data_IF_457964584000
#
_entry.id   IF_457964584000
#
_cell.length_a   1.000
_cell.length_b   1.000
_cell.length_c   1.000
_cell.angle_alpha   90.00
_cell.angle_beta   90.00
_cell.angle_gamma   90.00
#
_symmetry.space_group_name_H-M   'P 1'
#
loop_
_entity.id
_entity.type
_entity.pdbx_description
1 polymer ?
#
# COMPACT_ATOMS: atom_id res chain seq x y z
N UNK A 1 89.36 -27.39 8.40
CA UNK A 1 88.31 -26.16 8.13
C UNK A 1 88.91 -24.98 8.14
N UNK A 2 88.86 -24.40 6.88
CA UNK A 2 89.18 -23.30 6.68
C UNK A 2 88.21 -22.08 7.05
N UNK A 3 88.36 -21.17 7.77
CA UNK A 3 87.23 -20.16 7.80
C UNK A 3 87.61 -18.85 6.80
N UNK A 4 86.79 -18.55 6.49
CA UNK A 4 85.98 -17.64 5.25
C UNK A 4 86.79 -16.29 5.92
N UNK A 5 87.77 -15.78 4.81
CA UNK A 5 88.61 -14.63 5.59
C UNK A 5 87.64 -13.25 5.76
N UNK A 6 87.41 -12.57 6.94
CA UNK A 6 87.00 -11.26 6.96
C UNK A 6 85.84 -10.19 5.79
N UNK A 7 87.56 -10.57 5.15
CA UNK A 7 87.42 -9.84 3.44
C UNK A 7 86.09 -10.50 2.59
N UNK A 8 86.11 -11.48 2.71
CA UNK A 8 84.71 -12.44 1.55
C UNK A 8 83.96 -12.32 2.15
N UNK A 9 83.42 -12.04 3.23
CA UNK A 9 82.26 -11.73 4.43
C UNK A 9 81.63 -10.46 3.57
N UNK A 10 82.42 -9.33 3.99
CA UNK A 10 82.16 -8.17 3.76
C UNK A 10 82.29 -7.85 2.55
N UNK A 11 82.47 -8.73 0.91
CA UNK A 11 82.50 -8.50 -0.17
C UNK A 11 80.99 -9.33 -0.38
N UNK A 12 80.48 -10.53 0.00
CA UNK A 12 79.41 -10.88 -0.02
C UNK A 12 78.33 -9.79 0.52
N UNK A 13 78.18 -9.10 1.51
CA UNK A 13 77.13 -8.49 1.74
C UNK A 13 77.40 -7.07 1.33
N UNK A 14 78.29 -6.43 0.52
CA UNK A 14 78.31 -5.98 -0.06
C UNK A 14 77.57 -5.79 -1.83
N UNK A 15 77.79 -7.05 -2.30
CA UNK A 15 77.44 -7.79 -3.27
C UNK A 15 75.46 -8.05 -3.31
N UNK A 16 74.96 -8.39 -1.91
CA UNK A 16 73.68 -8.58 -1.59
C UNK A 16 73.02 -7.12 -1.78
N UNK A 17 73.86 -5.62 -0.87
CA UNK A 17 72.99 -4.67 -1.20
C UNK A 17 73.26 -4.02 -2.16
N UNK A 18 74.22 -3.71 -3.35
CA UNK A 18 73.70 -3.58 -4.72
C UNK A 18 72.66 -4.50 -5.25
N UNK A 19 72.62 -5.57 -5.17
CA UNK A 19 71.45 -6.07 -6.12
C UNK A 19 69.51 -6.26 -5.45
N UNK A 20 70.25 -6.11 -4.14
CA UNK A 20 68.73 -5.20 -3.20
C UNK A 20 68.47 -3.55 -3.82
N UNK A 21 69.77 -3.03 -3.85
CA UNK A 21 69.28 -1.56 -4.27
C UNK A 21 68.95 -1.21 -5.82
N UNK A 22 69.01 -2.70 -6.59
CA UNK A 22 68.23 -2.32 -7.95
C UNK A 22 66.95 -2.47 -8.01
N UNK A 23 66.92 -3.62 -7.67
CA UNK A 23 65.35 -4.47 -7.20
C UNK A 23 64.36 -3.80 -6.46
N UNK A 24 64.42 -1.72 -6.28
CA UNK A 24 63.78 -1.30 -5.27
C UNK A 24 63.38 -0.07 -6.05
N UNK A 25 64.14 0.07 -7.23
CA UNK A 25 63.90 1.24 -7.98
C UNK A 25 62.50 0.79 -9.41
N UNK A 26 61.90 0.14 -9.10
CA UNK A 26 60.88 -0.15 -10.00
C UNK A 26 59.43 -0.25 -9.72
N UNK A 27 58.92 0.20 -8.81
CA UNK A 27 57.49 0.44 -8.11
C UNK A 27 57.41 1.71 -7.70
N UNK A 28 56.83 2.48 -8.98
CA UNK A 28 56.11 4.09 -9.14
C UNK A 28 54.77 3.63 -8.74
N UNK A 29 54.18 3.83 -7.63
CA UNK A 29 52.82 4.25 -7.64
C UNK A 29 51.90 5.12 -8.05
N UNK A 30 51.34 4.82 -8.83
CA UNK A 30 50.51 5.75 -9.67
C UNK A 30 49.66 6.45 -8.63
N UNK A 31 49.86 8.14 -8.67
CA UNK A 31 49.39 8.95 -7.77
C UNK A 31 47.76 9.00 -7.79
N UNK A 32 47.01 8.42 -6.95
CA UNK A 32 45.62 8.46 -6.61
C UNK A 32 45.64 9.59 -5.86
N UNK A 33 44.95 10.70 -6.50
CA UNK A 33 44.79 11.74 -5.58
C UNK A 33 43.89 11.24 -4.71
N UNK A 34 43.93 11.67 -3.49
CA UNK A 34 43.33 11.87 -2.51
C UNK A 34 42.16 12.90 -2.39
N UNK A 35 41.44 13.06 -2.13
CA UNK A 35 40.53 14.15 -2.10
C UNK A 35 40.34 13.44 -0.58
N UNK A 36 40.76 14.44 0.39
CA UNK A 36 41.35 14.42 1.70
C UNK A 36 39.70 15.02 2.26
N UNK A 37 39.14 14.23 2.86
CA UNK A 37 38.03 14.10 3.84
C UNK A 37 37.94 14.60 5.17
N UNK A 38 39.47 13.89 5.83
CA UNK A 38 39.35 13.55 7.24
C UNK A 38 40.84 13.71 7.52
N UNK A 39 41.34 14.94 7.09
CA UNK A 39 42.19 15.71 7.88
C UNK A 39 42.39 16.27 9.63
N UNK A 40 40.57 16.14 9.97
CA UNK A 40 40.49 17.02 11.04
C UNK A 40 39.72 16.34 12.03
N UNK A 41 40.27 15.01 12.66
CA UNK A 41 39.97 14.54 14.40
C UNK A 41 40.72 13.82 15.04
N UNK A 42 42.06 14.19 14.38
CA UNK A 42 43.59 13.80 15.64
C UNK A 42 43.19 15.02 16.84
N UNK A 43 42.19 15.14 17.51
CA UNK A 43 42.29 15.60 19.02
C UNK A 43 41.88 15.24 19.75
N UNK A 44 41.68 14.12 20.00
CA UNK A 44 41.22 13.27 21.77
C UNK A 44 42.45 12.42 22.37
N UNK A 45 42.54 12.43 23.31
CA UNK A 45 43.56 11.59 23.49
C UNK A 45 43.52 10.29 23.99
N UNK A 46 43.73 9.13 24.08
CA UNK A 46 43.67 7.63 24.89
C UNK A 46 42.90 6.78 23.79
N UNK A 47 43.37 6.15 22.85
CA UNK A 47 43.27 5.07 22.59
C UNK A 47 44.67 3.92 22.68
N UNK A 48 44.19 3.09 24.02
CA UNK A 48 44.52 2.12 23.34
C UNK A 48 43.68 1.14 22.39
N UNK A 49 44.59 0.89 21.42
CA UNK A 49 44.63 0.01 20.21
C UNK A 49 44.18 -1.34 19.70
N UNK A 50 43.01 -1.54 20.39
CA UNK A 50 42.44 -2.43 20.68
C UNK A 50 42.51 -2.73 18.81
N UNK A 51 42.78 -3.75 18.57
CA UNK A 51 43.04 -4.71 16.78
C UNK A 51 41.40 -4.85 16.99
N UNK A 52 40.19 -4.11 16.51
CA UNK A 52 39.04 -4.83 16.01
C UNK A 52 39.71 -5.42 14.56
N UNK A 53 39.78 -6.78 14.88
CA UNK A 53 39.49 -7.38 13.20
C UNK A 53 37.83 -7.26 12.79
N UNK A 54 37.96 -6.16 12.36
CA UNK A 54 36.66 -5.60 11.45
C UNK A 54 36.52 -6.85 10.21
N UNK A 55 36.55 -8.05 10.76
CA UNK A 55 35.63 -8.38 9.48
C UNK A 55 34.46 -7.57 8.77
N UNK A 56 35.48 -7.00 7.39
CA UNK A 56 34.17 -6.18 7.11
C UNK A 56 33.06 -6.35 6.98
N UNK A 57 32.14 -5.98 7.43
CA UNK A 57 30.87 -5.97 6.60
C UNK A 57 31.10 -4.93 5.96
N UNK A 58 31.04 -5.97 4.22
CA UNK A 58 30.99 -5.13 3.49
C UNK A 58 29.47 -4.68 3.49
N UNK A 59 29.48 -3.48 3.78
CA UNK A 59 28.20 -2.81 3.09
C UNK A 59 28.03 -2.26 1.46
N UNK A 60 27.38 -3.09 1.16
CA UNK A 60 27.49 -3.44 0.03
C UNK A 60 27.17 -1.55 -0.82
N UNK A 61 28.02 -1.45 -1.56
CA UNK A 61 28.11 -0.03 -2.48
C UNK A 61 26.48 -0.04 -2.57
N UNK A 62 26.23 1.21 -2.26
CA UNK A 62 24.87 1.38 -2.34
C UNK A 62 24.75 2.12 -4.21
N UNK A 63 24.92 1.55 -4.72
CA UNK A 63 24.61 1.51 -5.95
C UNK A 63 23.43 1.57 -5.96
N UNK A 64 22.77 2.63 -6.05
CA UNK A 64 21.52 2.89 -6.71
C UNK A 64 20.96 2.14 -7.74
N UNK A 65 20.76 1.26 -7.37
CA UNK A 65 19.95 0.14 -8.74
C UNK A 65 19.45 0.89 -9.87
N UNK A 66 18.87 1.74 -9.73
CA UNK A 66 18.60 2.47 -10.92
C UNK A 66 18.94 3.72 -11.43
N UNK A 67 19.39 2.96 -12.91
CA UNK A 67 20.12 4.18 -13.86
C UNK A 67 19.62 4.92 -14.12
N UNK A 68 20.34 6.01 -13.81
CA UNK A 68 20.31 7.33 -13.00
C UNK A 68 19.73 8.02 -14.77
N UNK A 69 20.22 7.71 -15.79
CA UNK A 69 19.26 8.14 -17.38
C UNK A 69 18.15 7.40 -17.08
N UNK A 70 17.92 6.11 -16.81
CA UNK A 70 16.06 5.42 -16.72
C UNK A 70 15.71 6.43 -15.99
N UNK A 71 15.79 6.84 -14.94
CA UNK A 71 14.86 7.66 -14.12
C UNK A 71 15.11 8.96 -14.57
N UNK A 72 15.71 9.46 -15.24
CA UNK A 72 15.51 10.73 -16.36
C UNK A 72 14.16 10.50 -17.20
N UNK A 73 14.56 9.25 -18.17
CA UNK A 73 14.24 8.94 -19.27
C UNK A 73 12.30 8.79 -18.67
N UNK A 74 11.94 7.93 -17.33
CA UNK A 74 10.58 8.06 -16.50
C UNK A 74 9.93 9.33 -16.17
N UNK A 75 10.97 10.64 -15.62
CA UNK A 75 10.81 11.69 -15.20
C UNK A 75 10.38 12.48 -16.45
N UNK A 76 11.08 12.21 -17.96
CA UNK A 76 10.78 12.66 -18.90
C UNK A 76 9.44 12.90 -19.53
N UNK A 77 9.05 11.57 -19.51
CA UNK A 77 8.06 10.38 -20.02
C UNK A 77 6.68 11.15 -19.14
N UNK A 78 6.64 11.20 -17.98
CA UNK A 78 5.76 12.19 -17.22
C UNK A 78 5.03 13.34 -17.39
N UNK A 79 6.54 14.10 -17.54
CA UNK A 79 6.38 15.23 -18.04
C UNK A 79 5.74 15.49 -19.27
N UNK A 80 6.22 14.55 -20.22
CA UNK A 80 5.90 14.55 -22.02
C UNK A 80 4.30 14.46 -21.70
N UNK A 81 3.69 13.24 -20.91
CA UNK A 81 2.45 12.75 -20.77
C UNK A 81 1.95 14.09 -20.00
N UNK A 82 1.96 14.42 -19.06
CA UNK A 82 1.42 15.74 -18.83
C UNK A 82 1.04 17.14 -19.70
N UNK A 83 2.17 17.79 -20.73
CA UNK A 83 2.00 18.46 -21.78
C UNK A 83 1.02 17.76 -22.89
N UNK A 84 1.39 16.63 -23.27
CA UNK A 84 0.41 16.08 -24.21
C UNK A 84 -1.15 15.65 -23.63
N UNK A 85 -1.71 15.58 -22.35
CA UNK A 85 -3.04 16.41 -22.06
C UNK A 85 -2.85 17.77 -22.06
N UNK A 86 -1.85 18.61 -21.68
CA UNK A 86 -2.30 20.16 -21.52
C UNK A 86 -2.87 20.70 -23.15
N UNK A 87 -1.97 20.21 -24.17
CA UNK A 87 -2.14 20.16 -26.11
C UNK A 87 -3.50 19.98 -26.09
N UNK A 88 -4.05 18.55 -25.95
CA UNK A 88 -5.13 17.84 -25.83
C UNK A 88 -6.62 18.47 -25.45
N UNK A 89 -6.07 19.73 -24.08
CA UNK A 89 -7.43 20.40 -23.98
C UNK A 89 -7.03 21.79 -24.65
N UNK A 90 -5.61 22.51 -24.84
CA UNK A 90 -5.91 23.71 -25.29
C UNK A 90 -5.80 23.69 -26.80
N UNK A 91 -6.16 22.38 -27.88
CA UNK A 91 -6.44 22.86 -29.13
C UNK A 91 -7.13 22.00 -29.64
N UNK A 92 -8.22 22.52 -30.46
CA UNK A 92 -9.79 21.70 -30.66
C UNK A 92 -9.19 20.77 -32.25
N UNK A 93 -8.51 20.51 -32.24
CA UNK A 93 -8.36 20.21 -33.54
C UNK A 93 -9.36 18.55 -33.81
N UNK A 94 -9.53 18.08 -34.87
CA UNK A 94 -10.73 16.99 -34.79
C UNK A 94 -10.43 15.94 -34.11
N UNK A 95 -9.20 15.33 -34.18
CA UNK A 95 -8.78 14.02 -33.45
C UNK A 95 -8.89 14.20 -32.14
N UNK A 96 -8.58 15.68 -31.43
CA UNK A 96 -8.54 15.65 -30.20
C UNK A 96 -9.98 15.52 -29.30
N UNK A 97 -10.88 15.14 -30.13
CA UNK A 97 -12.20 15.28 -29.66
C UNK A 97 -12.69 14.03 -29.26
N UNK A 98 -11.58 12.88 -29.86
CA UNK A 98 -12.12 11.14 -29.75
C UNK A 98 -11.28 10.88 -28.26
N UNK A 99 -10.34 11.88 -28.26
CA UNK A 99 -9.10 11.59 -27.12
C UNK A 99 -9.89 12.34 -25.42
N UNK A 100 -10.58 13.19 -25.81
CA UNK A 100 -11.02 14.14 -24.66
C UNK A 100 -12.31 12.64 -23.99
N UNK A 101 -13.34 12.21 -24.88
CA UNK A 101 -14.31 11.23 -24.65
C UNK A 101 -13.47 10.20 -23.89
N UNK A 102 -12.42 9.67 -24.25
CA UNK A 102 -11.79 8.34 -23.26
C UNK A 102 -11.64 8.95 -22.04
N UNK A 103 -10.83 10.39 -21.84
CA UNK A 103 -10.16 10.74 -20.46
C UNK A 103 -11.16 11.19 -19.79
N UNK A 104 -12.67 11.76 -20.08
CA UNK A 104 -13.68 11.69 -19.34
C UNK A 104 -14.08 10.33 -18.88
N UNK A 105 -14.08 9.56 -19.91
CA UNK A 105 -14.67 8.24 -19.48
C UNK A 105 -13.94 7.64 -18.61
N UNK A 106 -12.52 7.88 -18.38
CA UNK A 106 -11.43 7.31 -17.42
C UNK A 106 -11.37 8.51 -15.85
N UNK A 107 -11.77 9.45 -16.26
CA UNK A 107 -12.33 10.27 -14.76
C UNK A 107 -13.23 10.18 -13.99
N UNK A 108 -14.72 9.87 -14.74
CA UNK A 108 -15.46 9.03 -14.41
C UNK A 108 -16.51 7.57 -13.85
N UNK A 109 -14.99 6.92 -14.34
CA UNK A 109 -14.86 5.65 -14.23
C UNK A 109 -14.19 5.44 -12.76
N UNK A 110 -14.46 5.15 -11.81
CA UNK A 110 -14.13 4.28 -10.92
C UNK A 110 -13.04 3.41 -10.60
N UNK A 111 -11.80 3.39 -10.66
CA UNK A 111 -10.90 2.81 -11.02
C UNK A 111 -11.02 1.32 -10.01
N UNK A 112 -11.30 0.33 -11.01
CA UNK A 112 -11.88 -0.88 -10.44
C UNK A 112 -10.16 -1.91 -9.82
N UNK A 113 -10.28 -1.50 -8.78
CA UNK A 113 -8.69 -2.35 -7.89
C UNK A 113 -8.91 -3.67 -8.24
N UNK A 114 -10.43 -3.66 -7.73
CA UNK A 114 -10.38 -4.93 -7.23
C UNK A 114 -10.34 -5.92 -8.69
N UNK A 115 -10.61 -5.93 -9.69
CA UNK A 115 -10.39 -6.49 -11.05
C UNK A 115 -8.71 -6.78 -11.31
N UNK A 116 -7.94 -5.68 -11.31
CA UNK A 116 -6.53 -5.62 -11.48
C UNK A 116 -5.88 -6.47 -10.28
N UNK A 117 -6.22 -6.65 -8.82
CA UNK A 117 -6.29 -7.62 -7.83
C UNK A 117 -5.92 -8.56 -8.13
N UNK A 118 -7.24 -9.18 -8.66
CA UNK A 118 -7.40 -10.43 -8.67
C UNK A 118 -6.58 -10.89 -10.26
N UNK A 119 -6.65 -10.31 -11.35
CA UNK A 119 -5.52 -10.96 -12.44
C UNK A 119 -4.16 -10.65 -11.74
N UNK A 120 -3.74 -10.21 -10.81
CA UNK A 120 -2.24 -9.70 -10.33
C UNK A 120 -1.93 -10.98 -9.60
N UNK A 121 -3.30 -11.46 -8.75
CA UNK A 121 -2.93 -12.57 -7.62
C UNK A 121 -2.72 -13.63 -8.57
N UNK A 122 -3.76 -14.35 -9.57
CA UNK A 122 -3.53 -15.38 -11.06
C UNK A 122 -2.26 -15.14 -12.10
N UNK A 123 -1.56 -13.96 -11.69
CA UNK A 123 -0.63 -13.65 -12.34
C UNK A 123 1.04 -14.03 -12.05
N UNK A 124 0.92 -13.61 -10.58
CA UNK A 124 2.04 -13.24 -10.04
C UNK A 124 2.31 -14.14 -9.37
N UNK A 125 1.02 -14.20 -8.18
CA UNK A 125 0.78 -15.13 -7.30
C UNK A 125 0.72 -13.83 -5.95
N UNK A 126 0.75 -14.35 -4.72
CA UNK A 126 0.92 -13.68 -3.48
C UNK A 126 2.07 -13.31 -3.44
N UNK A 127 2.58 -12.32 -3.26
CA UNK A 127 3.95 -11.42 -3.17
C UNK A 127 4.21 -11.91 -1.40
N UNK A 128 3.37 -12.05 -0.53
CA UNK A 128 3.35 -12.31 0.57
C UNK A 128 2.60 -12.95 0.96
N UNK A 129 3.23 -14.65 0.88
CA UNK A 129 3.21 -16.05 0.77
C UNK A 129 3.28 -16.30 2.64
N UNK A 130 3.42 -14.90 3.45
CA UNK A 130 4.29 -15.11 5.01
C UNK A 130 3.33 -14.94 6.21
N UNK A 131 2.29 -13.91 5.69
CA UNK A 131 1.24 -13.71 6.35
C UNK A 131 0.52 -14.94 6.58
N UNK A 132 -0.20 -15.25 7.93
CA UNK A 132 -0.59 -16.56 8.15
C UNK A 132 -2.26 -16.38 7.56
N UNK A 133 -2.69 -17.12 6.59
CA UNK A 133 -3.55 -16.82 5.76
C UNK A 133 -4.74 -17.69 6.08
N UNK A 134 -5.73 -16.52 6.81
CA UNK A 134 -7.09 -16.55 6.70
C UNK A 134 -7.97 -16.08 5.40
N UNK A 135 -7.79 -16.90 4.45
CA UNK A 135 -8.70 -16.61 3.71
C UNK A 135 -9.52 -17.85 3.59
N UNK A 136 -10.36 -18.25 3.93
CA UNK A 136 -11.13 -19.09 4.09
C UNK A 136 -12.19 -19.49 2.75
N UNK A 137 -11.97 -20.18 2.12
CA UNK A 137 -12.86 -20.24 0.71
C UNK A 137 -14.25 -20.44 1.08
N UNK A 138 -14.96 -19.67 1.39
CA UNK A 138 -16.58 -19.48 2.48
C UNK A 138 -17.30 -20.12 0.08
N UNK A 139 -17.05 -21.07 0.10
CA UNK A 139 -18.32 -21.13 -0.86
C UNK A 139 -19.40 -21.58 -0.04
N UNK A 140 -20.28 -20.59 0.19
CA UNK A 140 -21.51 -20.04 0.83
C UNK A 140 -21.92 -19.10 1.52
N UNK A 141 -23.21 -18.36 0.73
CA UNK A 141 -23.50 -17.30 1.05
C UNK A 141 -23.15 -16.66 0.99
N UNK A 142 -23.06 -15.31 0.23
CA UNK A 142 -22.14 -14.35 0.44
C UNK A 142 -23.03 -12.82 1.32
N UNK A 143 -23.71 -13.15 1.78
CA UNK A 143 -24.45 -11.88 2.47
C UNK A 143 -24.66 -12.48 3.68
N UNK A 144 -23.82 -11.90 5.15
CA UNK A 144 -24.75 -12.34 6.51
C UNK A 144 -25.68 -11.44 6.86
N UNK A 145 -26.80 -11.27 7.45
CA UNK A 145 -27.59 -11.00 8.13
C UNK A 145 -27.38 -9.60 8.94
N UNK A 146 -27.64 -8.18 8.71
CA UNK A 146 -26.61 -7.42 9.71
C UNK A 146 -27.72 -7.07 11.25
N UNK A 147 -28.92 -7.85 11.20
CA UNK A 147 -29.35 -7.90 12.43
C UNK A 147 -30.53 -9.15 12.68
N UNK A 148 -30.88 -9.87 13.12
CA UNK A 148 -32.09 -10.58 13.73
C UNK A 148 -32.99 -9.07 13.49
N UNK A 149 -33.99 -9.10 12.93
CA UNK A 149 -35.26 -8.35 12.81
C UNK A 149 -36.32 -8.82 11.22
N UNK A 150 -37.39 -8.33 11.52
CA UNK A 150 -38.12 -8.51 10.55
C UNK A 150 -38.23 -7.06 9.74
N UNK A 151 -38.35 -7.09 8.17
CA UNK A 151 -38.38 -6.40 7.25
C UNK A 151 -39.96 -5.60 7.72
N UNK A 152 -39.83 -4.44 7.87
CA UNK A 152 -40.94 -3.89 7.81
C UNK A 152 -41.41 -3.08 6.86
N UNK A 153 -40.72 -2.16 5.79
CA UNK A 153 -41.30 -1.81 5.18
C UNK A 153 -40.66 -2.11 3.38
N UNK A 154 -41.53 -2.31 2.25
CA UNK A 154 -40.69 -3.44 1.24
C UNK A 154 -39.66 -2.18 0.52
N UNK A 155 -38.79 -2.05 -0.19
CA UNK A 155 -38.20 -1.74 -1.48
C UNK A 155 -39.30 -0.74 -2.27
N UNK A 156 -40.61 -1.24 -2.76
CA UNK A 156 -41.47 -0.87 -3.23
C UNK A 156 -42.01 1.01 -2.87
N UNK A 157 -42.01 1.29 -1.68
CA UNK A 157 -42.18 2.34 -1.48
C UNK A 157 -41.76 3.35 -1.82
N UNK A 158 -39.95 3.73 -1.53
CA UNK A 158 -39.07 4.45 -1.73
C UNK A 158 -37.89 4.25 -3.14
N UNK A 159 -37.97 2.67 -3.77
CA UNK A 159 -37.13 2.51 -4.29
C UNK A 159 -35.40 2.30 -4.34
N UNK A 160 -35.48 3.22 -3.05
CA UNK A 160 -34.05 3.11 -2.35
C UNK A 160 -33.10 2.33 -1.29
N UNK A 161 -34.29 1.74 -0.62
CA UNK A 161 -33.43 1.10 0.53
C UNK A 161 -34.91 -0.15 1.31
N UNK A 162 -34.83 -0.59 2.34
CA UNK A 162 -35.45 -1.12 3.46
C UNK A 162 -35.35 -0.36 4.67
N UNK A 163 -36.58 -0.21 5.29
CA UNK A 163 -36.54 -0.21 6.61
C UNK A 163 -36.57 -1.88 7.66
N UNK A 164 -35.81 -1.82 8.66
CA UNK A 164 -35.64 -2.98 8.95
C UNK A 164 -35.88 -3.01 10.67
N UNK A 165 -36.64 -3.39 10.89
CA UNK A 165 -37.71 -3.43 12.73
C UNK A 165 -36.64 -4.40 13.10
N UNK A 166 -35.71 -4.03 14.02
CA UNK A 166 -35.20 -5.07 15.68
C UNK A 166 -35.31 -4.56 16.70
N UNK A 167 -34.81 -5.47 17.31
CA UNK A 167 -34.78 -5.15 18.79
C UNK A 167 -34.20 -3.66 19.37
N UNK A 168 -34.72 -2.64 20.22
CA UNK A 168 -33.76 -1.22 20.51
C UNK A 168 -32.55 -1.38 20.72
N UNK A 169 -32.09 -0.77 20.46
CA UNK A 169 -30.01 -0.62 20.72
C UNK A 169 -29.51 -2.37 19.99
N UNK A 170 -29.95 -2.44 19.52
CA UNK A 170 -29.69 -3.89 18.67
C UNK A 170 -28.24 -3.60 17.93
N UNK A 171 -27.27 -4.15 18.09
CA UNK A 171 -25.83 -4.16 17.33
C UNK A 171 -26.19 -4.44 15.87
N UNK A 172 -26.27 -3.51 15.04
CA UNK A 172 -25.68 -3.69 13.17
C UNK A 172 -24.28 -3.93 13.34
N UNK A 173 -24.49 -5.38 12.53
CA UNK A 173 -23.00 -6.14 11.90
C UNK A 173 -23.22 -5.48 10.15
N UNK A 174 -21.96 -5.87 9.54
CA UNK A 174 -22.21 -5.64 8.05
C UNK A 174 -22.27 -6.72 7.38
N UNK A 175 -22.93 -6.36 6.29
CA UNK A 175 -23.42 -7.74 5.76
C UNK A 175 -22.65 -8.19 4.52
N UNK A 176 -21.57 -7.95 4.28
CA UNK A 176 -20.19 -8.53 3.51
C UNK A 176 -18.89 -7.65 3.69
N UNK A 177 -17.94 -8.39 3.77
CA UNK A 177 -16.57 -7.08 3.92
C UNK A 177 -16.51 -6.26 2.81
N UNK A 178 -15.63 -4.98 3.41
CA UNK A 178 -15.33 -4.10 1.76
C UNK A 178 -14.78 -2.92 3.48
N UNK A 179 -14.69 -2.11 2.80
CA UNK A 179 -13.99 -0.29 3.17
C UNK A 179 -15.56 0.87 3.43
N UNK A 180 -15.11 1.32 4.49
CA UNK A 180 -15.70 2.14 4.95
C UNK A 180 -15.46 3.58 4.32
N UNK A 181 -16.53 3.82 3.22
CA UNK A 181 -16.35 5.42 2.47
C UNK A 181 -16.99 6.00 2.79
N UNK A 182 -18.38 6.00 4.17
CA UNK A 182 -18.69 7.20 4.92
C UNK A 182 -19.17 6.68 5.97
N UNK A 183 -19.34 7.57 7.37
CA UNK A 183 -18.90 7.58 8.83
C UNK A 183 -19.28 9.01 8.80
N UNK A 184 -21.19 9.01 9.08
CA UNK A 184 -21.34 10.85 9.52
C UNK A 184 -22.88 10.69 9.66
N UNK A 185 -23.41 11.66 9.81
CA UNK A 185 -24.41 12.02 9.56
C UNK A 185 -25.06 12.77 8.04
N UNK A 186 -26.40 12.25 7.67
CA UNK A 186 -26.94 12.66 6.78
C UNK A 186 -28.30 13.35 6.79
N UNK A 187 -28.81 14.13 6.13
CA UNK A 187 -30.05 14.94 6.29
C UNK A 187 -31.19 13.69 5.89
N UNK A 188 -30.93 13.07 4.68
CA UNK A 188 -32.35 12.14 4.59
C UNK A 188 -32.04 10.98 4.87
N UNK A 189 -31.09 10.47 5.84
CA UNK A 189 -30.58 9.30 6.44
C UNK A 189 -29.93 8.96 7.88
N UNK A 190 -30.27 9.97 8.44
CA UNK A 190 -29.55 10.25 9.36
C UNK A 190 -28.29 10.26 9.59
N UNK A 191 -27.51 9.45 11.05
CA UNK A 191 -26.50 8.81 11.26
C UNK A 191 -26.17 7.68 10.15
N UNK A 192 -25.21 7.62 9.52
CA UNK A 192 -25.22 7.19 8.37
C UNK A 192 -23.57 6.05 8.03
N UNK A 193 -23.74 4.98 8.14
CA UNK A 193 -22.60 3.99 7.64
C UNK A 193 -22.51 3.64 6.56
N UNK A 194 -21.60 3.81 4.97
CA UNK A 194 -21.72 3.80 4.03
C UNK A 194 -20.27 2.78 3.55
N UNK A 195 -20.29 1.39 3.41
CA UNK A 195 -19.30 0.17 3.03
C UNK A 195 -19.66 0.11 1.09
N UNK A 196 -17.89 0.31 0.82
CA UNK A 196 -17.96 -0.39 -0.49
C UNK A 196 -17.14 -1.88 -0.55
N UNK A 197 -17.89 -2.47 -1.05
CA UNK A 197 -17.14 -3.89 -1.41
C UNK A 197 -16.39 -4.68 -2.35
N UNK A 198 -15.66 -5.53 -2.93
CA UNK A 198 -14.74 -6.01 -3.60
C UNK A 198 -15.57 -5.80 -4.88
N UNK A 199 -16.61 -6.33 -5.03
CA UNK A 199 -17.50 -6.29 -5.96
C UNK A 199 -18.30 -4.79 -6.27
N UNK A 200 -17.46 -3.77 -6.37
CA UNK A 200 -18.30 -2.48 -6.59
C UNK A 200 -19.57 -1.74 -5.76
N UNK A 201 -20.31 -3.34 -5.36
CA UNK A 201 -21.35 -2.54 -4.22
C UNK A 201 -21.33 -2.02 -2.86
N UNK A 202 -22.44 -1.20 -2.85
CA UNK A 202 -21.89 -0.59 -1.51
C UNK A 202 -23.08 -0.96 -0.57
N UNK A 203 -23.06 -1.13 0.81
CA UNK A 203 -23.73 -1.39 1.52
C UNK A 203 -24.03 -0.11 2.13
N UNK A 204 -25.36 0.41 2.47
CA UNK A 204 -25.61 1.97 2.87
C UNK A 204 -26.64 1.51 4.94
N UNK A 205 -26.17 1.85 5.70
CA UNK A 205 -26.23 1.81 6.83
C UNK A 205 -27.03 3.09 7.42
N UNK A 206 -28.00 3.18 7.57
CA UNK A 206 -28.37 4.68 7.88
C UNK A 206 -29.46 4.64 9.42
N UNK A 207 -30.09 5.74 10.35
CA UNK A 207 -31.10 5.55 11.26
C UNK A 207 -30.30 5.08 12.18
N UNK A 208 -28.79 5.00 12.29
CA UNK A 208 -27.99 4.44 13.77
C UNK A 208 -27.71 5.75 14.97
N UNK A 209 -28.33 4.86 16.23
CA UNK A 209 -27.98 5.41 17.36
C UNK A 209 -26.54 5.99 17.73
N UNK A 210 -25.67 5.25 17.32
CA UNK A 210 -24.20 5.30 17.29
C UNK A 210 -23.46 4.37 16.61
N UNK A 211 -22.41 5.05 15.79
CA UNK A 211 -21.29 4.38 14.75
C UNK A 211 -19.72 4.45 15.77
N UNK A 212 -19.22 2.94 15.67
CA UNK A 212 -18.54 2.51 16.10
C UNK A 212 -17.23 2.23 15.13
N UNK A 213 -17.52 2.91 14.05
CA UNK A 213 -16.57 3.00 12.79
C UNK A 213 -15.89 3.85 12.19
N UNK A 214 -14.58 4.23 11.74
CA UNK A 214 -14.02 5.36 11.56
C UNK A 214 -14.01 5.20 9.45
N UNK A 215 -14.09 6.52 8.71
CA UNK A 215 -13.91 6.42 7.26
C UNK A 215 -12.61 5.65 7.28
N UNK A 216 -12.42 5.25 5.80
CA UNK A 216 -11.69 4.23 5.47
C UNK A 216 -11.00 3.29 6.75
N UNK A 217 -11.50 2.64 7.59
CA UNK A 217 -11.59 1.50 8.07
C UNK A 217 -11.90 0.28 7.45
N UNK A 218 -11.07 -0.56 7.18
CA UNK A 218 -11.67 -2.02 6.95
C UNK A 218 -12.46 -2.95 7.62
N UNK A 219 -13.54 -3.67 6.98
CA UNK A 219 -14.77 -4.22 8.22
C UNK A 219 -14.58 -5.33 7.42
N UNK A 220 -14.59 -6.71 8.44
CA UNK A 220 -15.07 -7.75 8.12
C UNK A 220 -16.85 -8.37 7.92
N UNK A 221 -16.90 -9.41 7.47
CA UNK A 221 -18.09 -9.89 7.31
C UNK A 221 -18.99 -10.03 8.57
N UNK A 222 -20.36 -9.50 8.93
CA UNK A 222 -20.51 -9.11 10.53
C UNK A 222 -19.73 -8.10 11.61
N UNK A 223 -18.80 -7.72 11.44
CA UNK A 223 -18.29 -6.78 12.10
C UNK A 223 -18.95 -5.49 12.35
N UNK A 224 -19.31 -5.39 13.63
CA UNK A 224 -20.23 -4.32 14.65
C UNK A 224 -19.38 -2.66 14.02
N UNK A 225 -20.85 -2.07 13.14
CA UNK A 225 -20.93 -0.79 12.71
C UNK A 225 -21.31 -0.18 13.45
N UNK A 226 -22.46 -0.48 14.57
CA UNK A 226 -22.78 0.30 15.51
C UNK A 226 -24.00 -0.12 16.16
N UNK A 227 -25.28 0.82 16.56
CA UNK A 227 -26.40 0.42 17.90
C UNK A 227 -27.62 1.40 16.55
N UNK A 228 -28.96 0.18 16.54
CA UNK A 228 -29.63 0.71 16.07
C UNK A 228 -30.49 1.97 16.82
N UNK A 229 -31.19 2.80 16.27
CA UNK A 229 -32.15 4.14 16.98
C UNK A 229 -33.23 3.29 17.79
N UNK A 230 -33.59 3.49 19.16
CA UNK A 230 -35.02 2.97 19.22
C UNK A 230 -36.09 3.71 18.56
N UNK A 231 -37.24 2.92 18.11
CA UNK A 231 -38.16 3.73 17.09
C UNK A 231 -39.18 4.45 18.46
N UNK A 232 -39.45 5.52 18.06
CA UNK A 232 -40.52 6.22 18.44
C UNK A 232 -42.13 5.85 18.55
N UNK A 233 -42.30 5.00 17.65
CA UNK A 233 -43.44 4.38 17.40
C UNK A 233 -43.94 3.37 18.62
N UNK A 234 -42.90 2.62 18.84
CA UNK A 234 -42.99 1.18 19.44
C UNK A 234 -41.97 0.94 20.96
N UNK A 235 -42.49 1.25 22.11
CA UNK A 235 -41.42 0.87 23.01
C UNK A 235 -40.52 -0.32 22.82
N UNK A 236 -39.38 -0.42 23.41
CA UNK A 236 -38.77 -2.06 22.80
C UNK A 236 -38.42 -1.99 21.64
N UNK A 237 -38.74 -1.77 20.89
CA UNK A 237 -38.06 -2.02 19.02
C UNK A 237 -37.47 -0.77 18.57
N UNK A 238 -36.54 -1.25 17.66
CA UNK A 238 -35.56 -0.36 17.26
C UNK A 238 -35.94 -0.22 15.66
N UNK A 239 -35.83 0.39 14.77
CA UNK A 239 -35.51 0.45 13.40
C UNK A 239 -33.82 0.92 12.90
N UNK A 240 -33.98 0.96 11.49
CA UNK A 240 -32.55 1.14 10.75
C UNK A 240 -32.95 1.25 9.27
N UNK A 241 -32.19 2.06 8.50
CA UNK A 241 -32.23 2.14 6.95
C UNK A 241 -31.55 1.72 6.48
N UNK A 242 -31.67 0.07 5.73
CA UNK A 242 -30.51 -0.58 5.12
C UNK A 242 -30.79 -0.68 3.46
N UNK A 243 -30.09 -0.06 3.09
CA UNK A 243 -30.12 -0.38 0.96
C UNK A 243 -29.12 -1.30 0.76
N UNK A 244 -28.91 -1.44 -0.07
CA UNK A 244 -27.88 -1.75 -1.29
C UNK A 244 -27.93 -1.58 -2.25
N UNK A 245 -26.60 -1.09 -3.21
CA UNK A 245 -26.37 -0.23 -4.37
C UNK A 245 -25.47 -1.03 -5.31
N UNK A 246 -25.73 -1.43 -6.44
CA UNK A 246 -24.89 -2.53 -7.07
C UNK A 246 -24.65 -1.91 -9.12
N UNK A 247 -23.75 -1.49 -8.74
CA UNK A 247 -23.89 -0.73 -10.43
C UNK A 247 -24.10 0.15 -10.69
N UNK A 248 -23.98 1.24 -9.64
CA UNK A 248 -25.03 2.68 -9.73
C UNK A 248 -26.46 2.77 -9.04
N UNK A 249 -27.11 1.53 -9.14
CA UNK A 249 -28.40 1.42 -8.87
C UNK A 249 -28.64 0.51 -7.32
N UNK A 250 -30.07 1.13 -6.52
CA UNK A 250 -30.16 0.89 -6.10
C UNK A 250 -31.14 -1.08 -5.92
N UNK A 251 -30.50 -2.06 -5.32
CA UNK A 251 -31.35 -3.24 -5.86
C UNK A 251 -32.01 -3.52 -4.12
N UNK A 252 -32.78 -4.26 -4.21
CA UNK A 252 -34.16 -4.70 -2.96
C UNK A 252 -33.51 -5.74 -2.10
N UNK A 253 -32.82 -5.18 -1.21
CA UNK A 253 -32.22 -6.30 -0.57
C UNK A 253 -33.05 -7.28 0.18
N UNK A 254 -34.32 -7.48 -0.07
CA UNK A 254 -34.98 -8.64 0.29
C UNK A 254 -34.66 -9.78 -0.47
N UNK A 255 -34.72 -9.44 -1.54
CA UNK A 255 -34.21 -10.64 -2.89
C UNK A 255 -33.24 -11.28 -2.48
N UNK A 256 -31.73 -10.53 -2.18
CA UNK A 256 -30.30 -11.08 -1.42
C UNK A 256 -30.06 -11.66 -0.36
N UNK A 257 -31.00 -10.71 0.74
CA UNK A 257 -30.79 -11.22 1.80
C UNK A 257 -32.14 -11.85 2.47
N UNK A 258 -32.15 -13.23 2.81
CA UNK A 258 -33.52 -13.39 3.90
C UNK A 258 -32.99 -13.21 5.14
N UNK A 259 -34.26 -12.50 5.58
CA UNK A 259 -34.33 -11.95 6.94
C UNK A 259 -35.80 -12.77 7.75
N UNK A 260 -34.83 -13.85 8.67
CA UNK A 260 -35.84 -14.61 9.49
C UNK A 260 -35.59 -14.59 11.11
#
# INVERSE_FOLDING_TARGET
>A
MAYKSSSDVRRSIAKRRKNRERNYGKYIPEERKRDSILADKELDWGTETMVVYDEGIKTPPNKVFIKKEWMLFQLLASICLVLVMAIIYRTSAPWTNEARSVISGVYEQEFQFASVVNWFDETIGQPFAFLPENSGKDTGSDFSMPASGTIMESFEHNGQGVIVKTAAAASVGTVKEGVVIYAGEKEEYGKTVIIQHADKSESWYGNLESIDVSLYEQVKKGAKLGRVQASEEEEGKGEFYFALKSEGRFIDPGEVISFE
#
